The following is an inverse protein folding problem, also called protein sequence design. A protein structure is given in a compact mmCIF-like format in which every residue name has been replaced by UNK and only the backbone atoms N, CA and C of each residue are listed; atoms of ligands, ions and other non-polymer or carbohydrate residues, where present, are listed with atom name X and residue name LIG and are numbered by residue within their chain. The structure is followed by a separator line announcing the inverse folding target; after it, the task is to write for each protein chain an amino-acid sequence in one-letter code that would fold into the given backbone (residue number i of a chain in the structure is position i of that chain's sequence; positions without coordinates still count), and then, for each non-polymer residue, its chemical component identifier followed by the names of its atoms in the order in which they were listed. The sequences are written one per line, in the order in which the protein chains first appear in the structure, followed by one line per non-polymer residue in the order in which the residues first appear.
data_IF_140156953388
#
_entry.id   IF_140156953388
#
_cell.length_a   1.000
_cell.length_b   1.000
_cell.length_c   1.000
_cell.angle_alpha   90.00
_cell.angle_beta   90.00
_cell.angle_gamma   90.00
#
_symmetry.space_group_name_H-M   'P 1'
#
loop_
_entity.id
_entity.type
_entity.pdbx_description
1 polymer ?
#
# COMPACT_ATOMS: atom_id res chain seq x y z
N UNK A 1 -2.16 11.57 -0.08
CA UNK A 1 -0.64 11.64 1.06
C UNK A 1 0.42 10.68 0.35
N UNK A 2 1.81 11.22 0.57
CA UNK A 2 3.04 11.30 -0.33
C UNK A 2 3.50 10.01 -0.19
N UNK A 3 3.05 9.06 0.33
CA UNK A 3 3.49 7.44 0.40
C UNK A 3 2.85 6.93 -0.99
N UNK A 4 1.16 7.66 -0.77
CA UNK A 4 0.68 6.83 -1.53
C UNK A 4 0.60 7.34 -3.25
N UNK A 5 1.44 8.20 -3.07
CA UNK A 5 1.81 8.76 -4.64
C UNK A 5 3.33 8.51 -5.27
N UNK A 6 3.69 8.45 -4.51
CA UNK A 6 5.26 7.56 -4.64
C UNK A 6 4.72 5.78 -4.72
N UNK A 7 3.49 5.12 -4.74
CA UNK A 7 3.40 3.76 -4.75
C UNK A 7 2.45 3.74 -6.24
N UNK A 8 1.85 4.81 -5.85
CA UNK A 8 0.72 4.99 -7.88
C UNK A 8 1.68 4.96 -8.74
N UNK A 9 2.64 5.87 -8.67
CA UNK A 9 3.21 6.29 -9.87
C UNK A 9 4.08 4.71 -10.32
N UNK A 10 4.79 4.15 -9.04
CA UNK A 10 5.02 2.88 -9.10
C UNK A 10 4.22 1.53 -9.93
N UNK A 11 3.26 1.80 -9.39
CA UNK A 11 1.84 1.18 -10.72
C UNK A 11 1.96 1.32 -11.84
N UNK A 12 2.03 2.37 -12.13
CA UNK A 12 1.50 3.03 -13.24
C UNK A 12 2.82 2.84 -14.31
N UNK A 13 4.43 2.98 -13.71
CA UNK A 13 5.56 2.35 -14.34
C UNK A 13 5.57 0.82 -14.50
N UNK A 14 4.67 0.11 -13.93
CA UNK A 14 4.81 -1.69 -14.08
C UNK A 14 5.48 -2.00 -13.02
N UNK A 15 6.40 -1.20 -12.19
CA UNK A 15 7.16 -1.71 -10.99
C UNK A 15 6.53 -2.58 -9.98
N UNK A 16 5.18 -2.04 -9.23
CA UNK A 16 4.25 -2.84 -8.55
C UNK A 16 3.45 -3.23 -9.08
N UNK A 17 2.63 -4.20 -8.94
CA UNK A 17 1.87 -5.04 -9.19
C UNK A 17 0.02 -4.27 -8.17
N UNK A 18 0.45 -4.43 -6.67
CA UNK A 18 -0.32 -3.66 -5.76
C UNK A 18 0.19 -3.20 -4.28
N UNK A 19 -0.12 -2.53 -3.44
CA UNK A 19 -0.01 -2.45 -2.25
C UNK A 19 -1.07 -1.80 -0.93
N UNK A 20 -0.27 -1.90 0.11
CA UNK A 20 -1.05 -1.80 1.28
C UNK A 20 -0.51 -1.00 2.06
N UNK A 21 -1.23 0.14 2.95
CA UNK A 21 -1.01 1.16 3.50
C UNK A 21 -1.58 0.90 4.98
N UNK A 22 -1.13 0.66 6.16
CA UNK A 22 -1.94 0.33 7.34
C UNK A 22 -0.81 1.63 8.33
N UNK A 23 -2.34 2.41 9.15
CA UNK A 23 -1.52 3.21 10.01
C UNK A 23 -1.85 2.54 11.30
N UNK A 24 -0.87 2.51 12.40
CA UNK A 24 -0.92 1.59 13.49
C UNK A 24 -0.99 3.16 14.25
N UNK A 25 -1.76 2.67 15.31
CA UNK A 25 -2.04 3.88 16.88
C UNK A 25 -1.11 4.66 17.19
N UNK A 26 0.14 3.95 17.01
CA UNK A 26 1.23 4.86 17.39
C UNK A 26 2.03 5.61 16.41
N UNK A 27 1.25 6.01 15.51
CA UNK A 27 1.63 6.50 14.08
C UNK A 27 3.11 6.08 13.54
N UNK A 28 3.14 4.60 13.20
CA UNK A 28 3.91 3.49 13.16
C UNK A 28 3.13 3.42 11.71
N UNK A 29 4.21 2.99 10.48
CA UNK A 29 3.61 2.94 9.17
C UNK A 29 3.50 1.50 8.30
N UNK A 30 2.93 1.20 8.09
CA UNK A 30 3.13 -0.78 7.47
C UNK A 30 2.72 0.05 5.73
N UNK A 31 3.89 -0.75 5.28
CA UNK A 31 3.61 -0.48 3.69
C UNK A 31 4.14 -1.86 3.31
N UNK A 32 2.69 -2.53 2.73
CA UNK A 32 3.18 -3.77 2.33
C UNK A 32 3.41 -3.76 0.60
N UNK A 33 4.10 -3.84 -0.31
CA UNK A 33 4.22 -3.53 -1.79
C UNK A 33 3.74 -5.61 -2.52
N UNK A 34 3.95 -5.66 -3.19
CA UNK A 34 3.29 -6.99 -4.22
C UNK A 34 4.14 -6.61 -5.18
N UNK A 35 5.23 -7.74 -5.59
CA UNK A 35 6.01 -7.60 -6.66
C UNK A 35 5.50 -8.90 -6.99
N UNK A 36 5.97 -8.84 -8.64
CA UNK A 36 6.49 -10.51 -9.28
C UNK A 36 7.26 -11.11 -9.00
N UNK A 37 8.53 -10.34 -8.51
CA UNK A 37 9.40 -11.13 -8.25
C UNK A 37 10.30 -9.96 -6.87
N UNK A 38 11.34 -10.64 -6.49
CA UNK A 38 12.13 -9.89 -5.33
C UNK A 38 12.99 -8.84 -5.85
N UNK A 39 12.65 -7.36 -5.85
CA UNK A 39 13.48 -6.76 -6.36
C UNK A 39 13.38 -5.54 -5.46
N UNK A 40 14.58 -5.81 -5.01
CA UNK A 40 15.17 -4.52 -3.85
C UNK A 40 15.32 -2.60 -3.84
N UNK A 41 15.10 -2.43 -5.40
CA UNK A 41 14.82 -1.13 -6.03
C UNK A 41 14.04 -0.57 -5.28
N UNK A 42 12.63 -0.98 -5.51
CA UNK A 42 11.70 -0.16 -4.72
C UNK A 42 11.80 -0.15 -3.28
N UNK A 43 12.74 -0.85 -2.37
CA UNK A 43 13.51 -0.54 -1.04
C UNK A 43 14.00 0.38 -0.98
N UNK A 44 15.07 0.40 -1.59
CA UNK A 44 16.39 1.73 -1.52
C UNK A 44 15.29 2.93 -1.95
N UNK A 45 14.59 3.08 -3.18
CA UNK A 45 13.79 3.91 -3.83
C UNK A 45 13.22 5.11 -2.55
N UNK A 46 12.24 3.84 -2.24
CA UNK A 46 11.65 4.78 -0.93
C UNK A 46 12.34 4.85 0.11
N UNK A 47 13.46 4.39 0.52
CA UNK A 47 14.12 4.55 2.19
C UNK A 47 14.89 6.17 1.57
N UNK A 48 14.94 6.35 -0.02
CA UNK A 48 15.77 7.53 -0.35
C UNK A 48 15.10 8.49 -0.36
N UNK A 49 13.69 8.55 -0.73
CA UNK A 49 12.79 9.74 -0.59
C UNK A 49 12.12 9.93 0.72
N UNK A 50 11.94 9.21 1.68
CA UNK A 50 11.22 8.98 2.76
C UNK A 50 12.59 8.93 3.81
N UNK A 51 13.93 9.21 3.64
CA UNK A 51 14.33 9.08 4.61
C UNK A 51 14.49 9.98 6.28
N UNK A 52 13.85 11.34 6.05
CA UNK A 52 14.00 11.94 7.32
C UNK A 52 12.22 11.28 8.04
N UNK A 53 11.23 11.02 7.54
CA UNK A 53 10.21 10.14 7.96
C UNK A 53 10.38 8.77 8.39
N UNK A 54 11.14 8.20 7.78
CA UNK A 54 11.86 6.77 8.65
C UNK A 54 12.54 7.35 10.06
N UNK A 55 13.29 8.45 10.30
CA UNK A 55 13.75 8.84 11.10
C UNK A 55 13.37 9.54 12.28
N UNK A 56 11.39 9.89 12.14
CA UNK A 56 10.78 10.53 13.18
C UNK A 56 9.31 9.85 13.50
N UNK A 57 9.14 9.23 12.08
CA UNK A 57 7.86 8.17 11.92
C UNK A 57 8.47 6.40 11.67
N UNK A 58 7.93 5.79 12.49
CA UNK A 58 8.36 4.42 12.31
C UNK A 58 7.65 3.80 11.24
N UNK A 59 8.05 4.33 9.84
CA UNK A 59 7.55 3.65 8.50
C UNK A 59 8.39 2.69 8.18
N UNK A 60 7.63 0.90 8.27
CA UNK A 60 8.23 -0.62 7.78
C UNK A 60 7.69 -0.73 6.27
N UNK A 61 8.75 -0.97 5.66
CA UNK A 61 8.31 -1.40 4.05
C UNK A 61 8.37 -2.72 4.18
N UNK A 62 7.17 -3.70 3.67
CA UNK A 62 7.21 -4.62 3.46
C UNK A 62 7.54 -5.12 1.75
N UNK A 63 8.57 -6.02 1.16
CA UNK A 63 8.49 -6.43 0.01
C UNK A 63 7.53 -7.69 0.22
N UNK A 64 6.60 -8.04 -0.88
CA UNK A 64 6.05 -9.46 -1.14
C UNK A 64 6.32 -10.05 -2.07
N UNK A 65 6.27 -10.71 -2.62
CA UNK A 65 5.96 -11.36 -4.31
C UNK A 65 5.04 -12.22 -4.12
N UNK A 66 4.96 -12.66 -5.33
CA UNK A 66 3.70 -13.34 -5.97
C UNK A 66 3.83 -14.70 -5.43
N UNK A 67 5.08 -15.41 -5.10
CA UNK A 67 5.09 -16.42 -4.33
C UNK A 67 5.13 -16.54 -2.79
N UNK A 68 5.57 -15.47 -2.23
CA UNK A 68 4.72 -15.39 -0.81
C UNK A 68 3.52 -15.04 -0.65
N UNK A 69 2.71 -14.39 -1.26
CA UNK A 69 1.21 -14.64 -1.07
C UNK A 69 0.62 -15.92 -1.72
N UNK A 70 1.00 -16.44 -2.15
CA UNK A 70 0.62 -17.92 -2.23
C UNK A 70 0.47 -19.13 -1.19
N UNK A 71 1.98 -18.59 -0.31
CA UNK A 71 2.31 -19.47 0.68
C UNK A 71 1.79 -19.10 2.18
N UNK A 72 1.57 -17.47 2.31
CA UNK A 72 1.02 -17.25 3.50
C UNK A 72 0.49 -16.78 3.81
N UNK A 73 -0.84 -17.29 4.44
CA UNK A 73 -2.25 -16.74 4.65
C UNK A 73 -2.34 -15.32 4.77
N UNK A 74 -1.93 -14.94 5.54
CA UNK A 74 -1.76 -13.45 6.02
C UNK A 74 -1.60 -12.53 4.65
N UNK A 75 -0.60 -12.71 3.72
CA UNK A 75 -0.49 -12.04 2.85
C UNK A 75 -1.39 -12.47 1.18
N UNK A 76 -2.02 -13.51 1.45
CA UNK A 76 -2.94 -14.09 0.90
C UNK A 76 -4.05 -12.81 0.88
N UNK A 77 -4.49 -13.28 2.18
CA UNK A 77 -5.49 -12.01 2.42
C UNK A 77 -5.58 -10.82 2.31
N UNK A 78 -4.44 -10.24 2.32
CA UNK A 78 -3.99 -8.83 2.34
C UNK A 78 -4.09 -8.30 1.00
N UNK A 79 -4.08 -9.13 -0.14
CA UNK A 79 -3.70 -8.79 -1.51
C UNK A 79 -4.86 -9.64 -2.38
N UNK A 80 -5.62 -10.30 -1.47
CA UNK A 80 -6.90 -11.21 -2.28
C UNK A 80 -7.88 -10.47 -2.57
N UNK A 81 -8.40 -10.10 -3.73
CA UNK A 81 -9.52 -9.25 -4.27
C UNK A 81 -10.93 -9.56 -3.59
N UNK A 82 -10.71 -11.19 -3.59
CA UNK A 82 -12.02 -12.02 -3.14
C UNK A 82 -12.31 -11.93 -1.37
N UNK A 83 -11.02 -11.71 -0.98
CA UNK A 83 -11.24 -11.74 0.49
C UNK A 83 -11.06 -10.47 1.22
N UNK A 84 -10.56 -9.53 0.38
CA UNK A 84 -10.38 -8.09 1.12
C UNK A 84 -11.54 -7.37 -0.01
N UNK A 85 -12.52 -7.02 0.40
CA UNK A 85 -13.53 -6.38 -1.54
C UNK A 85 -13.24 -4.69 -1.10
N UNK A 86 -12.54 -4.61 0.22
CA UNK A 86 -12.71 -3.32 0.60
C UNK A 86 -11.77 -2.90 -1.03
N UNK A 87 -11.12 -3.04 -1.94
CA UNK A 87 -10.17 -3.01 -2.83
C UNK A 87 -11.13 -2.29 -4.16
N UNK A 88 -12.18 -1.61 -3.09
CA UNK A 88 -12.78 -0.64 -4.26
C UNK A 88 -11.92 0.55 -4.45
N UNK A 89 -11.85 0.32 -5.68
CA UNK A 89 -10.60 1.33 -6.59
C UNK A 89 -10.88 2.48 -5.97
N UNK A 90 -9.22 3.27 -5.36
CA UNK A 90 -9.10 4.17 -4.54
C UNK A 90 -9.98 5.58 -4.55
N UNK A 91 -10.47 5.74 -6.23
CA UNK A 91 -11.27 6.88 -6.48
C UNK A 91 -12.64 6.59 -6.68
N UNK A 92 -13.03 5.62 -6.36
CA UNK A 92 -14.56 4.97 -6.00
C UNK A 92 -14.66 5.07 -5.00
N UNK A 93 -13.91 4.76 -3.68
CA UNK A 93 -13.97 4.91 -2.06
C UNK A 93 -14.23 6.37 -1.78
N UNK A 94 -13.19 7.05 -2.15
CA UNK A 94 -13.02 8.86 -2.18
C UNK A 94 -14.66 9.51 -2.77
N UNK A 95 -14.92 8.75 -3.75
CA UNK A 95 -16.49 9.30 -4.28
C UNK A 95 -17.47 8.91 -3.68
N UNK A 96 -17.21 7.73 -3.38
CA UNK A 96 -18.56 6.85 -2.24
C UNK A 96 -18.89 7.52 -1.03
N UNK A 97 -17.50 7.92 -0.21
CA UNK A 97 -17.24 8.37 0.94
C UNK A 97 -17.72 9.84 0.76
N UNK A 98 -17.43 10.79 -0.14
CA UNK A 98 -17.59 12.20 -0.28
C UNK A 98 -19.43 12.62 -0.88
N UNK A 99 -20.03 11.48 -1.26
CA UNK A 99 -21.17 11.48 -1.68
C UNK A 99 -22.27 11.47 -0.17
N UNK A 100 -21.83 10.51 0.56
CA UNK A 100 -22.64 10.15 1.85
C UNK A 100 -22.43 11.25 2.91
N UNK A 101 -21.36 11.84 2.76
CA UNK A 101 -21.13 13.32 3.42
C UNK A 101 -22.06 14.39 2.75
N UNK A 102 -22.55 14.49 1.40
CA UNK A 102 -23.85 15.54 0.79
C UNK A 102 -25.08 14.97 1.30
N UNK A 103 -25.54 13.41 1.14
CA UNK A 103 -26.78 13.28 1.43
C UNK A 103 -27.27 13.91 3.09
N UNK A 104 -25.88 13.88 3.96
CA UNK A 104 -26.45 13.95 5.05
C UNK A 104 -25.96 16.16 5.92
N UNK A 105 -26.56 17.02 4.51
CA UNK A 105 -26.26 18.06 4.65
C UNK A 105 -27.61 18.69 4.49
#
# INVERSE_FOLDING_TARGET
MEIENFLQNKIDDSTILDYRISFKFNTNIDVFVLLTDKNNTIYSDFKSQFKSQFSQERIDISIVTLSDRKMDDFYHYLFSQDRNPDKVDAKLKRRLDNLIDYENL
#
